data_IF_752520690861
#
_entry.id   IF_752520690861
#
_cell.length_a   1.000
_cell.length_b   1.000
_cell.length_c   1.000
_cell.angle_alpha   90.00
_cell.angle_beta   90.00
_cell.angle_gamma   90.00
#
_symmetry.space_group_name_H-M   'P 1'
#
loop_
_entity.id
_entity.type
_entity.pdbx_description
1 polymer ?
#
# COMPACT_ATOMS: atom_id res chain seq x y z
N UNK A 1 -47.10 -42.32 21.34
CA UNK A 1 -47.89 -41.29 20.54
C UNK A 1 -48.17 -41.53 19.60
N UNK A 2 -49.36 -40.24 19.53
CA UNK A 2 -49.82 -39.79 18.19
C UNK A 2 -49.17 -38.89 17.18
N UNK A 3 -49.21 -38.85 16.58
CA UNK A 3 -48.47 -38.10 14.89
C UNK A 3 -48.59 -36.11 15.47
N UNK A 4 -49.77 -35.72 16.06
CA UNK A 4 -49.49 -34.47 16.94
C UNK A 4 -49.07 -34.42 18.15
N UNK A 5 -48.62 -35.09 18.09
CA UNK A 5 -47.67 -35.29 19.64
C UNK A 5 -46.58 -35.80 19.60
N UNK A 6 -45.95 -36.14 18.70
CA UNK A 6 -44.45 -36.74 18.29
C UNK A 6 -44.45 -35.01 17.65
N UNK A 7 -45.12 -34.53 16.47
CA UNK A 7 -44.87 -33.13 16.06
C UNK A 7 -43.97 -32.35 16.99
N UNK A 8 -45.34 -32.18 18.14
CA UNK A 8 -44.84 -31.14 19.26
C UNK A 8 -43.38 -31.49 20.25
N UNK A 9 -43.09 -32.25 20.14
CA UNK A 9 -41.57 -33.51 21.04
C UNK A 9 -40.79 -32.81 19.81
N UNK A 10 -40.60 -33.26 18.77
CA UNK A 10 -39.85 -33.26 17.61
C UNK A 10 -39.81 -31.48 16.64
N UNK A 11 -40.74 -30.82 17.28
CA UNK A 11 -40.70 -29.44 16.59
C UNK A 11 -41.11 -29.49 15.01
N UNK A 12 -41.20 -30.70 14.86
CA UNK A 12 -41.34 -30.88 13.24
C UNK A 12 -42.97 -30.88 12.64
N UNK A 13 -43.33 -30.11 11.76
CA UNK A 13 -44.62 -30.38 11.00
C UNK A 13 -44.93 -31.74 9.95
N UNK A 14 -46.45 -32.05 10.62
CA UNK A 14 -47.54 -33.11 10.31
C UNK A 14 -46.85 -33.36 9.00
N UNK A 15 -46.61 -32.39 8.02
CA UNK A 15 -46.60 -32.77 6.95
C UNK A 15 -45.04 -33.57 6.41
N UNK A 16 -44.15 -33.23 7.35
CA UNK A 16 -42.80 -33.49 7.48
C UNK A 16 -42.43 -35.02 7.68
N UNK A 17 -43.60 -34.47 9.39
CA UNK A 17 -43.64 -36.55 9.90
C UNK A 17 -44.19 -37.63 9.02
N UNK A 18 -44.98 -37.07 7.95
CA UNK A 18 -45.63 -37.92 6.99
C UNK A 18 -45.21 -38.33 5.92
N UNK A 19 -44.20 -37.70 5.30
CA UNK A 19 -43.41 -37.67 4.32
C UNK A 19 -42.08 -38.31 4.89
N UNK A 20 -41.61 -38.38 5.94
CA UNK A 20 -40.58 -39.30 6.49
C UNK A 20 -41.10 -40.40 7.01
N UNK A 21 -42.47 -40.86 7.22
CA UNK A 21 -43.49 -41.81 7.34
C UNK A 21 -43.07 -42.78 6.18
N UNK A 22 -43.28 -41.79 5.04
CA UNK A 22 -43.32 -42.28 3.49
C UNK A 22 -41.96 -42.90 3.11
N UNK A 23 -40.75 -41.97 3.92
CA UNK A 23 -39.41 -42.69 3.83
C UNK A 23 -38.97 -43.94 4.35
N UNK A 24 -39.51 -44.43 5.27
CA UNK A 24 -39.41 -45.21 6.24
C UNK A 24 -38.54 -44.84 7.66
N UNK A 25 -38.34 -43.40 7.89
CA UNK A 25 -37.42 -42.77 8.47
C UNK A 25 -38.13 -42.77 10.35
N UNK A 26 -39.90 -43.15 10.24
CA UNK A 26 -40.21 -43.26 11.32
C UNK A 26 -41.58 -44.65 10.88
N UNK A 27 -42.27 -45.50 11.71
CA UNK A 27 -43.03 -46.53 11.22
C UNK A 27 -43.81 -46.30 12.29
N UNK A 28 -45.35 -45.91 12.33
CA UNK A 28 -46.32 -45.33 12.80
C UNK A 28 -47.17 -46.60 13.26
N UNK A 29 -47.18 -47.52 14.21
CA UNK A 29 -47.48 -48.88 13.99
C UNK A 29 -49.17 -48.62 14.19
N UNK A 30 -50.22 -49.15 13.27
CA UNK A 30 -51.68 -49.32 13.58
C UNK A 30 -52.19 -49.64 14.86
N UNK A 31 -53.07 -49.24 15.72
CA UNK A 31 -53.26 -49.25 17.07
C UNK A 31 -55.02 -49.94 16.67
N UNK A 32 -56.07 -50.75 17.29
CA UNK A 32 -57.22 -51.44 17.25
C UNK A 32 -58.00 -50.10 16.58
N UNK A 33 -58.35 -48.84 17.35
CA UNK A 33 -58.54 -47.31 17.08
C UNK A 33 -58.66 -46.71 15.57
N UNK A 34 -57.44 -47.95 14.77
CA UNK A 34 -57.13 -47.40 13.26
C UNK A 34 -56.28 -46.02 12.80
N UNK A 35 -55.76 -45.48 14.29
CA UNK A 35 -54.73 -44.58 14.61
C UNK A 35 -53.24 -45.15 14.72
N UNK A 36 -52.68 -44.27 13.83
CA UNK A 36 -51.12 -44.57 14.06
C UNK A 36 -50.49 -44.27 15.08
N UNK A 37 -50.01 -45.29 15.98
CA UNK A 37 -49.11 -44.58 16.91
C UNK A 37 -47.62 -44.83 17.38
N UNK A 38 -46.48 -44.06 17.19
CA UNK A 38 -45.51 -43.79 17.29
C UNK A 38 -44.80 -44.09 18.52
N UNK A 39 -43.62 -45.03 18.75
CA UNK A 39 -43.18 -44.80 20.24
C UNK A 39 -41.97 -44.15 20.35
N UNK A 40 -41.16 -43.58 21.07
CA UNK A 40 -40.11 -43.14 21.79
C UNK A 40 -38.79 -43.47 21.36
N UNK A 41 -38.65 -44.55 20.29
CA UNK A 41 -37.48 -44.75 19.20
C UNK A 41 -37.92 -44.14 17.90
N UNK A 42 -39.15 -43.91 17.19
CA UNK A 42 -39.68 -42.78 16.50
C UNK A 42 -38.65 -41.62 16.89
N UNK A 43 -38.88 -41.11 18.07
CA UNK A 43 -39.03 -40.21 18.68
C UNK A 43 -37.39 -39.85 18.43
N UNK A 44 -36.31 -40.63 18.89
CA UNK A 44 -34.90 -40.46 18.94
C UNK A 44 -34.30 -40.67 17.76
N UNK A 45 -35.09 -41.39 16.83
CA UNK A 45 -34.23 -41.79 15.59
C UNK A 45 -34.39 -40.36 14.59
N UNK A 46 -35.70 -39.39 15.06
CA UNK A 46 -36.31 -38.26 14.45
C UNK A 46 -35.22 -37.67 14.66
N UNK A 47 -34.76 -37.18 15.97
CA UNK A 47 -33.98 -36.31 16.82
C UNK A 47 -32.56 -36.69 16.52
N UNK A 48 -32.23 -37.86 16.18
CA UNK A 48 -31.04 -38.21 14.68
C UNK A 48 -30.53 -37.68 13.55
N UNK A 49 -31.70 -37.61 13.14
CA UNK A 49 -32.08 -37.36 11.82
C UNK A 49 -31.72 -35.79 12.08
N UNK A 50 -32.16 -35.32 12.77
CA UNK A 50 -32.26 -33.55 12.80
C UNK A 50 -30.78 -32.72 13.55
N UNK A 51 -30.21 -33.90 14.10
CA UNK A 51 -28.80 -33.40 14.67
C UNK A 51 -28.01 -33.70 13.24
N UNK A 52 -27.99 -34.85 12.45
CA UNK A 52 -27.52 -35.04 11.19
C UNK A 52 -27.24 -34.08 10.30
N UNK A 53 -28.91 -33.41 10.17
CA UNK A 53 -29.40 -32.49 8.97
C UNK A 53 -28.76 -30.89 9.84
N UNK A 54 -28.24 -30.71 10.91
CA UNK A 54 -27.86 -29.43 11.32
C UNK A 54 -26.13 -29.68 11.04
N UNK A 55 -25.80 -30.65 11.04
CA UNK A 55 -24.31 -31.22 9.98
C UNK A 55 -24.19 -30.45 8.09
N UNK A 56 -25.71 -30.56 8.25
CA UNK A 56 -25.40 -30.26 6.89
C UNK A 56 -25.85 -31.36 5.54
N UNK A 57 -26.16 -32.76 6.20
CA UNK A 57 -26.05 -34.12 5.85
C UNK A 57 -27.82 -34.53 5.08
N UNK A 58 -27.78 -34.84 3.84
CA UNK A 58 -29.13 -34.97 3.09
C UNK A 58 -29.57 -35.65 3.66
N UNK A 59 -31.62 -36.03 3.90
CA UNK A 59 -32.03 -37.08 4.52
C UNK A 59 -31.33 -38.55 4.21
N UNK A 60 -30.83 -38.66 2.75
CA UNK A 60 -30.93 -40.08 1.83
C UNK A 60 -28.93 -39.96 3.17
N UNK A 61 -28.05 -39.59 3.11
CA UNK A 61 -26.91 -39.82 3.87
C UNK A 61 -27.31 -39.63 5.39
N UNK A 62 -28.20 -39.10 6.26
CA UNK A 62 -29.14 -39.37 7.51
C UNK A 62 -29.94 -40.71 7.48
N UNK A 63 -30.52 -41.32 6.27
CA UNK A 63 -31.04 -42.30 6.55
C UNK A 63 -29.73 -43.93 6.51
N UNK A 64 -28.50 -43.20 5.19
CA UNK A 64 -27.58 -44.68 5.46
C UNK A 64 -26.82 -44.66 6.96
N UNK A 65 -26.64 -43.33 7.35
CA UNK A 65 -26.11 -43.31 8.76
C UNK A 65 -26.77 -44.06 9.67
N UNK A 66 -28.00 -44.07 9.82
CA UNK A 66 -29.24 -44.44 10.45
C UNK A 66 -28.97 -46.56 10.65
N UNK A 67 -28.64 -46.73 9.18
CA UNK A 67 -28.89 -48.27 8.90
C UNK A 67 -27.44 -48.46 9.40
N UNK A 68 -26.75 -48.00 9.86
CA UNK A 68 -25.13 -48.65 9.87
C UNK A 68 -24.54 -48.58 8.80
N UNK A 69 -24.76 -48.63 7.54
CA UNK A 69 -24.24 -47.48 6.12
C UNK A 69 -23.35 -46.26 6.52
N UNK A 70 -22.34 -46.47 6.99
CA UNK A 70 -22.20 -45.03 7.37
C UNK A 70 -21.07 -45.13 5.95
N UNK A 71 -21.58 -44.05 5.39
CA UNK A 71 -19.96 -43.29 4.50
C UNK A 71 -19.09 -41.85 4.73
N UNK A 72 -18.23 -42.62 5.56
CA UNK A 72 -17.05 -42.07 6.05
C UNK A 72 -16.44 -41.51 5.38
N UNK A 73 -16.22 -41.55 3.51
CA UNK A 73 -16.00 -40.42 2.86
C UNK A 73 -16.35 -39.44 2.69
N UNK A 74 -18.03 -39.24 2.92
CA UNK A 74 -18.99 -38.63 2.53
C UNK A 74 -19.19 -37.31 3.74
N UNK A 75 -18.72 -38.19 5.05
CA UNK A 75 -18.57 -37.74 6.35
C UNK A 75 -17.59 -36.45 6.11
N UNK A 76 -16.07 -37.28 5.76
CA UNK A 76 -14.78 -36.42 5.74
C UNK A 76 -14.80 -35.17 4.73
N UNK A 77 -15.49 -35.32 3.29
CA UNK A 77 -15.69 -34.41 2.87
C UNK A 77 -16.48 -33.45 3.23
N UNK A 78 -17.86 -33.68 3.93
CA UNK A 78 -18.64 -32.73 4.56
C UNK A 78 -17.47 -31.73 5.10
N UNK A 79 -17.07 -32.50 6.16
CA UNK A 79 -16.08 -31.50 7.32
C UNK A 79 -15.26 -30.79 6.80
N UNK A 80 -14.59 -31.57 5.78
CA UNK A 80 -13.68 -30.94 4.61
C UNK A 80 -14.96 -28.73 4.65
N UNK A 81 -15.99 -29.12 3.54
CA UNK A 81 -16.64 -28.24 2.95
C UNK A 81 -16.75 -27.12 4.63
N UNK A 82 -17.23 -27.93 5.59
CA UNK A 82 -17.46 -26.94 7.03
C UNK A 82 -16.15 -26.13 7.36
N UNK A 83 -14.87 -26.51 7.01
CA UNK A 83 -13.93 -26.56 7.73
C UNK A 83 -13.43 -25.10 6.22
N UNK A 84 -13.65 -25.43 5.14
CA UNK A 84 -13.10 -24.44 4.22
C UNK A 84 -14.80 -23.08 4.43
N UNK A 85 -16.49 -23.64 5.13
CA UNK A 85 -16.94 -22.57 5.33
C UNK A 85 -16.77 -21.65 6.46
N UNK A 86 -15.88 -22.66 7.73
CA UNK A 86 -15.71 -21.52 8.70
C UNK A 86 -13.98 -20.86 8.38
N UNK A 87 -13.05 -21.25 7.27
CA UNK A 87 -12.30 -20.11 7.17
C UNK A 87 -12.62 -19.33 6.37
N UNK A 88 -13.36 -19.01 5.15
CA UNK A 88 -14.72 -18.05 4.45
C UNK A 88 -14.90 -17.06 5.72
N UNK A 89 -15.59 -17.49 6.86
CA UNK A 89 -16.26 -16.78 7.46
C UNK A 89 -15.53 -16.25 8.45
N UNK A 90 -14.23 -16.71 9.13
CA UNK A 90 -13.31 -16.05 9.61
C UNK A 90 -12.64 -14.86 8.78
N UNK A 91 -12.51 -15.70 8.03
CA UNK A 91 -11.31 -14.40 6.94
C UNK A 91 -12.70 -13.14 6.95
N UNK A 92 -13.90 -13.47 6.59
CA UNK A 92 -14.65 -12.47 6.28
C UNK A 92 -14.67 -11.60 7.54
N UNK A 93 -14.62 -12.23 8.99
CA UNK A 93 -15.02 -11.19 10.12
C UNK A 93 -13.53 -10.75 10.54
N UNK A 94 -12.67 -11.33 10.09
CA UNK A 94 -11.13 -10.77 10.24
C UNK A 94 -11.21 -8.91 9.70
N UNK A 95 -11.74 -9.26 8.23
CA UNK A 95 -11.52 -7.79 7.07
C UNK A 95 -12.43 -7.02 7.67
N UNK A 96 -13.36 -7.00 8.32
CA UNK A 96 -14.77 -6.60 8.82
C UNK A 96 -13.95 -5.93 10.20
N UNK A 97 -13.28 -6.94 11.06
CA UNK A 97 -12.60 -6.67 12.46
C UNK A 97 -11.64 -5.42 12.25
N UNK A 98 -10.40 -5.37 10.74
CA UNK A 98 -9.73 -4.51 10.44
C UNK A 98 -10.42 -2.92 9.92
N UNK A 99 -12.02 -2.99 9.61
CA UNK A 99 -12.29 -1.94 8.97
C UNK A 99 -12.88 -1.12 10.16
N UNK A 100 -13.19 -1.84 10.91
CA UNK A 100 -13.76 -1.10 12.17
C UNK A 100 -12.68 -0.93 13.38
N UNK A 101 -11.37 -0.85 13.53
CA UNK A 101 -10.65 -0.92 14.09
C UNK A 101 -10.38 -1.45 15.18
N UNK A 102 -11.38 -2.59 15.26
CA UNK A 102 -11.27 -3.80 16.08
C UNK A 102 -10.18 -4.83 16.80
N UNK A 103 -8.71 -4.50 16.09
CA UNK A 103 -7.95 -5.16 15.80
C UNK A 103 -6.46 -4.54 16.40
N UNK A 104 -5.23 -4.95 17.33
CA UNK A 104 -4.26 -3.65 17.90
C UNK A 104 -3.48 -3.59 16.60
N UNK A 105 -3.54 -4.75 16.02
CA UNK A 105 -2.45 -5.09 14.72
C UNK A 105 -3.78 -5.75 12.99
N UNK A 106 -2.89 -5.24 12.11
CA UNK A 106 -3.39 -5.86 10.94
C UNK A 106 -3.06 -7.10 10.74
N UNK A 107 -4.36 -7.66 9.74
CA UNK A 107 -3.96 -8.89 9.41
C UNK A 107 -3.59 -8.97 7.78
N UNK A 108 -2.43 -9.86 7.58
CA UNK A 108 -2.28 -10.05 6.06
C UNK A 108 -3.00 -10.01 4.96
N UNK A 109 -4.54 -10.75 5.36
CA UNK A 109 -5.86 -10.60 4.41
C UNK A 109 -5.99 -9.51 3.93
N UNK A 110 -5.43 -8.43 4.97
CA UNK A 110 -6.48 -7.39 5.16
C UNK A 110 -5.75 -6.30 4.67
N UNK A 111 -4.09 -6.26 4.99
CA UNK A 111 -2.70 -5.48 4.32
C UNK A 111 -2.85 -6.23 2.60
N UNK A 112 -3.38 -7.62 2.30
CA UNK A 112 -3.00 -7.55 0.94
C UNK A 112 -4.45 -7.04 0.44
N UNK A 113 -5.53 -7.05 0.67
CA UNK A 113 -7.13 -5.93 0.27
C UNK A 113 -6.56 -4.63 0.44
N UNK A 114 -5.88 -4.08 1.06
CA UNK A 114 -5.54 -2.21 1.37
C UNK A 114 -5.00 -2.62 -0.35
N UNK A 115 -3.26 -3.28 -0.44
CA UNK A 115 -2.75 -2.99 -1.78
C UNK A 115 -3.36 -3.44 -2.87
N UNK A 116 -4.62 -4.33 -3.03
CA UNK A 116 -4.82 -4.62 -4.05
C UNK A 116 -5.83 -3.24 -4.27
N UNK A 117 -6.87 -2.77 -3.51
CA UNK A 117 -7.59 -1.41 -3.51
C UNK A 117 -6.51 -0.41 -4.39
N UNK A 118 -5.20 -0.16 -3.99
CA UNK A 118 -4.26 0.63 -4.24
C UNK A 118 -3.86 0.63 -5.37
N UNK A 119 -3.72 -0.82 -5.76
CA UNK A 119 -3.66 -1.60 -7.48
C UNK A 119 -4.81 -1.12 -8.20
N UNK A 120 -5.72 -1.20 -7.91
CA UNK A 120 -6.64 -1.92 -8.77
C UNK A 120 -7.60 -0.66 -8.62
N UNK A 121 -7.77 0.32 -7.69
CA UNK A 121 -8.83 1.32 -7.79
C UNK A 121 -8.14 2.50 -6.80
N UNK A 122 -7.25 2.86 -6.83
CA UNK A 122 -6.39 4.16 -5.88
C UNK A 122 -7.07 5.39 -5.85
N UNK A 123 -7.81 6.01 -6.95
CA UNK A 123 -8.44 7.18 -6.86
C UNK A 123 -9.67 7.03 -5.83
N UNK A 124 -10.24 5.50 -5.60
CA UNK A 124 -11.72 5.46 -4.90
C UNK A 124 -11.15 5.13 -3.67
N UNK A 125 -9.97 4.07 -3.35
CA UNK A 125 -9.32 3.58 -2.12
C UNK A 125 -9.07 4.89 -1.29
N UNK A 126 -7.97 5.75 -1.73
CA UNK A 126 -7.79 6.92 -1.22
C UNK A 126 -8.96 8.43 -0.97
N UNK A 127 -10.31 8.49 -2.08
CA UNK A 127 -11.33 8.97 -1.46
C UNK A 127 -11.91 8.76 -0.73
N UNK A 128 -11.62 7.13 -0.04
CA UNK A 128 -12.32 6.53 0.59
C UNK A 128 -11.92 6.40 2.20
N UNK A 129 -10.34 6.72 2.02
CA UNK A 129 -9.44 6.79 3.44
C UNK A 129 -10.03 8.18 3.61
N UNK A 130 -9.88 9.03 2.92
CA UNK A 130 -9.85 10.66 3.05
C UNK A 130 -11.30 10.84 3.59
N UNK A 131 -12.17 10.15 3.69
CA UNK A 131 -13.24 10.19 4.12
C UNK A 131 -13.34 10.04 5.89
N UNK A 132 -12.27 8.36 6.36
CA UNK A 132 -12.20 8.18 7.90
C UNK A 132 -11.15 9.09 8.40
N UNK A 133 -10.59 10.40 8.20
CA UNK A 133 -10.25 11.49 8.98
C UNK A 133 -8.49 11.50 8.27
N UNK A 134 -8.13 10.70 7.49
CA UNK A 134 -6.90 11.12 6.95
C UNK A 134 -6.93 11.96 6.28
N UNK A 135 -5.57 13.12 6.42
CA UNK A 135 -5.14 14.31 5.29
C UNK A 135 -4.22 13.62 4.17
N UNK A 136 -4.21 14.81 3.18
CA UNK A 136 -3.48 14.36 1.70
C UNK A 136 -2.06 13.75 2.45
N UNK A 137 -1.58 14.30 3.32
CA UNK A 137 -0.64 13.85 3.55
C UNK A 137 -0.55 12.83 4.09
N UNK A 138 -1.17 11.96 5.00
CA UNK A 138 -1.36 10.48 5.44
C UNK A 138 -1.37 9.81 4.15
N UNK A 139 -2.36 10.37 3.25
CA UNK A 139 -2.85 9.41 1.84
C UNK A 139 -1.72 8.86 1.77
N UNK A 140 -0.57 10.34 1.09
CA UNK A 140 0.60 9.57 0.22
C UNK A 140 1.81 8.95 0.94
N UNK A 141 1.43 9.20 2.72
CA UNK A 141 2.41 8.23 3.61
C UNK A 141 1.42 6.74 4.03
N UNK A 142 -0.01 6.29 3.79
CA UNK A 142 0.13 5.29 3.19
C UNK A 142 -0.01 4.67 1.96
N UNK A 143 0.41 5.69 0.88
CA UNK A 143 0.44 4.96 -0.56
C UNK A 143 1.99 4.57 -0.75
N UNK A 144 2.79 5.25 -0.04
CA UNK A 144 4.55 5.05 -0.35
C UNK A 144 5.14 4.41 0.78
N UNK A 145 4.74 4.67 1.80
CA UNK A 145 5.43 4.42 3.00
C UNK A 145 4.97 3.10 4.14
N UNK A 146 3.80 3.68 4.98
CA UNK A 146 2.96 2.28 6.31
C UNK A 146 2.30 1.08 5.45
N UNK A 147 1.81 1.93 4.16
CA UNK A 147 0.95 0.87 3.36
C UNK A 147 -0.45 0.07 4.36
N UNK A 148 -0.20 0.35 5.41
CA UNK A 148 -1.41 -0.03 6.44
C UNK A 148 -1.82 0.54 7.20
N UNK A 149 -3.50 1.24 6.95
CA UNK A 149 -4.29 2.42 7.65
C UNK A 149 -4.17 2.45 9.45
N UNK A 150 -4.19 0.33 9.71
CA UNK A 150 -4.38 0.44 11.10
C UNK A 150 -3.01 0.39 11.67
N UNK A 151 -1.66 0.59 11.44
CA UNK A 151 -0.03 0.99 12.11
C UNK A 151 0.33 2.48 11.56
N UNK A 152 -0.36 2.65 10.72
CA UNK A 152 0.13 4.24 10.02
C UNK A 152 0.81 4.92 11.38
N UNK A 153 -0.18 5.64 12.21
CA UNK A 153 0.53 6.50 13.11
C UNK A 153 2.11 5.61 13.81
N UNK A 154 1.46 4.74 14.59
CA UNK A 154 3.11 3.88 14.90
C UNK A 154 4.12 3.69 13.64
N UNK A 155 3.63 3.67 12.69
CA UNK A 155 4.86 3.39 11.91
C UNK A 155 5.55 5.19 11.22
N UNK A 156 4.49 5.85 10.96
CA UNK A 156 5.33 7.04 10.41
C UNK A 156 5.99 7.59 11.82
N UNK A 157 5.43 7.58 13.00
CA UNK A 157 5.87 7.93 14.48
C UNK A 157 7.69 7.46 14.19
N UNK A 158 7.52 6.75 14.03
CA UNK A 158 9.02 5.33 14.21
C UNK A 158 9.93 5.65 13.55
N UNK A 159 9.24 5.73 12.14
CA UNK A 159 9.88 6.23 10.08
C UNK A 159 10.58 7.27 10.53
N UNK A 160 9.87 8.10 11.32
CA UNK A 160 10.87 10.31 11.23
C UNK A 160 11.44 9.59 12.25
N UNK A 161 11.49 9.01 13.44
CA UNK A 161 12.84 8.92 14.85
C UNK A 161 13.91 8.04 14.07
N UNK A 162 13.92 7.02 12.72
CA UNK A 162 14.81 6.24 12.44
C UNK A 162 15.24 7.45 11.20
N UNK A 163 14.60 8.11 11.00
CA UNK A 163 15.59 9.18 9.99
C UNK A 163 15.69 10.63 10.82
N UNK A 164 15.84 10.11 11.98
CA UNK A 164 16.25 12.05 12.78
C UNK A 164 17.79 12.13 12.50
N UNK A 165 18.31 13.54 12.45
CA UNK A 165 19.64 14.30 11.98
C UNK A 165 19.43 13.89 10.70
N UNK A 166 19.13 13.54 9.75
CA UNK A 166 19.60 13.00 8.40
C UNK A 166 19.23 14.53 7.71
N UNK A 167 19.98 14.63 6.54
CA UNK A 167 20.25 15.66 6.10
C UNK A 167 18.99 15.17 4.56
N UNK A 168 19.20 13.87 4.34
CA UNK A 168 18.76 13.35 3.01
C UNK A 168 17.62 12.84 3.26
N UNK A 169 16.28 12.43 2.80
CA UNK A 169 15.47 11.44 2.93
C UNK A 169 15.26 10.52 1.28
N UNK A 170 16.00 10.96 0.60
CA UNK A 170 16.60 9.93 -0.72
C UNK A 170 17.60 10.09 -1.11
N UNK A 171 18.56 9.13 -2.08
CA UNK A 171 19.89 9.63 -2.65
C UNK A 171 20.06 10.70 -3.11
N UNK A 172 21.39 11.30 -2.77
CA UNK A 172 21.42 13.09 -3.03
C UNK A 172 23.08 13.19 -2.29
N UNK A 173 23.47 14.39 -3.43
CA UNK A 173 24.88 14.89 -3.23
C UNK A 173 24.89 16.47 -3.37
N UNK A 174 25.35 17.35 -2.31
CA UNK A 174 25.56 18.81 -2.96
C UNK A 174 25.89 19.37 -4.02
N UNK A 175 27.15 18.48 -4.17
CA UNK A 175 28.33 18.93 -4.60
C UNK A 175 27.72 18.31 -6.67
N UNK A 176 27.51 17.32 -6.50
CA UNK A 176 26.28 16.86 -7.79
C UNK A 176 25.56 17.77 -7.88
N UNK A 177 24.52 17.66 -7.34
CA UNK A 177 23.58 19.04 -7.46
C UNK A 177 23.96 19.96 -8.09
N UNK A 178 25.31 20.81 -7.53
CA UNK A 178 25.70 21.85 -7.92
C UNK A 178 26.34 22.05 -8.98
N UNK A 179 26.77 20.63 -9.74
CA UNK A 179 27.60 20.25 -11.03
C UNK A 179 26.64 20.15 -11.88
N UNK A 180 25.57 19.78 -11.74
CA UNK A 180 24.10 19.73 -12.16
C UNK A 180 23.22 21.14 -12.89
N UNK A 181 23.46 21.73 -11.60
CA UNK A 181 23.04 23.44 -11.87
C UNK A 181 23.60 23.84 -12.50
N UNK A 182 24.98 23.90 -12.28
CA UNK A 182 26.16 24.41 -13.25
C UNK A 182 26.29 23.95 -14.88
N UNK A 183 25.68 22.99 -14.99
CA UNK A 183 25.45 22.75 -16.60
C UNK A 183 24.34 22.77 -16.95
N UNK A 184 23.37 23.87 -16.44
CA UNK A 184 21.84 23.99 -17.52
C UNK A 184 22.46 24.72 -18.85
N UNK A 185 21.27 24.74 -19.30
CA UNK A 185 21.59 25.49 -20.28
C UNK A 185 21.03 26.97 -20.41
N UNK A 186 20.88 27.45 -19.10
CA UNK A 186 19.84 28.31 -19.04
C UNK A 186 20.21 29.06 -17.57
N UNK A 187 20.27 30.12 -17.34
CA UNK A 187 20.35 30.96 -16.04
C UNK A 187 18.83 31.26 -15.59
N UNK A 188 18.38 29.99 -14.46
CA UNK A 188 17.19 30.97 -13.86
C UNK A 188 17.37 31.89 -12.82
N UNK A 189 16.12 32.45 -12.65
CA UNK A 189 15.89 33.37 -11.72
C UNK A 189 14.66 33.35 -11.30
N UNK A 190 13.62 32.16 -10.94
CA UNK A 190 12.86 31.30 -10.60
C UNK A 190 12.79 30.05 -10.74
N UNK A 191 12.77 29.52 -9.37
CA UNK A 191 13.28 27.92 -9.25
C UNK A 191 12.07 27.51 -7.98
N UNK A 192 11.59 26.16 -8.67
CA UNK A 192 10.54 25.99 -7.63
C UNK A 192 11.04 24.12 -7.54
N UNK A 193 11.37 23.85 -6.36
CA UNK A 193 12.13 22.76 -5.93
C UNK A 193 10.88 21.53 -4.83
N UNK A 194 10.36 20.69 -5.84
CA UNK A 194 9.43 19.96 -5.69
C UNK A 194 9.69 18.56 -4.98
N UNK A 195 8.86 18.32 -3.67
CA UNK A 195 9.29 17.06 -2.96
C UNK A 195 10.26 17.66 -1.90
N UNK A 196 10.80 19.03 -1.63
CA UNK A 196 12.36 19.19 -1.26
C UNK A 196 12.66 18.75 -0.05
N UNK A 197 11.67 17.67 0.87
CA UNK A 197 11.93 17.74 1.85
C UNK A 197 12.34 18.33 2.87
N UNK A 198 13.93 17.98 3.72
CA UNK A 198 14.41 18.87 4.65
C UNK A 198 14.84 19.82 3.81
N UNK A 199 14.88 20.11 2.28
CA UNK A 199 15.58 20.67 1.62
C UNK A 199 17.31 21.15 0.96
N UNK A 200 17.79 19.48 0.82
CA UNK A 200 19.31 19.54 0.76
C UNK A 200 19.48 19.97 -0.79
N UNK A 201 18.91 19.29 -1.57
CA UNK A 201 18.42 20.39 -2.96
C UNK A 201 18.52 21.59 -3.03
N UNK A 202 17.76 22.21 -2.54
CA UNK A 202 17.21 23.79 -1.92
C UNK A 202 18.30 24.75 -1.72
N UNK A 203 19.14 24.39 -0.55
CA UNK A 203 20.34 24.44 0.32
C UNK A 203 21.50 24.23 -0.51
N UNK A 204 21.46 23.45 -1.18
CA UNK A 204 22.37 23.03 -2.76
C UNK A 204 22.39 24.18 -3.34
N UNK A 205 21.55 24.14 -4.21
CA UNK A 205 21.05 25.10 -5.12
C UNK A 205 21.38 26.89 -4.46
N UNK A 206 20.79 27.32 -3.03
CA UNK A 206 20.70 28.50 -2.74
C UNK A 206 22.04 28.99 -2.92
N UNK A 207 23.24 27.86 -2.37
CA UNK A 207 24.77 28.06 -2.37
C UNK A 207 25.50 28.74 -3.72
N UNK A 208 24.48 28.24 -4.91
CA UNK A 208 25.28 28.97 -6.09
C UNK A 208 24.22 29.55 -6.86
N UNK A 209 23.15 30.05 -6.73
CA UNK A 209 22.61 31.31 -7.25
C UNK A 209 21.55 32.21 -6.22
N UNK A 210 21.41 33.59 -7.22
CA UNK A 210 20.56 34.34 -6.46
C UNK A 210 19.34 34.07 -6.88
N UNK A 211 19.00 33.21 -7.41
CA UNK A 211 17.38 32.97 -8.26
C UNK A 211 16.44 32.97 -7.14
N UNK A 212 15.16 33.67 -7.20
CA UNK A 212 14.43 33.16 -5.80
C UNK A 212 13.55 31.28 -6.18
N UNK A 213 13.65 31.00 -4.96
CA UNK A 213 13.63 29.21 -5.13
C UNK A 213 12.35 29.21 -4.02
N UNK A 214 11.38 28.46 -4.27
CA UNK A 214 10.17 27.96 -4.20
C UNK A 214 10.35 26.61 -3.76
N UNK A 215 10.68 26.23 -2.04
CA UNK A 215 11.20 25.15 -2.01
C UNK A 215 9.43 24.26 -1.71
N UNK A 216 8.96 23.34 -2.00
CA UNK A 216 7.67 23.06 -2.08
C UNK A 216 7.72 21.18 -1.56
N UNK A 217 6.55 21.03 -0.39
CA UNK A 217 6.59 20.21 0.23
C UNK A 217 4.69 19.76 0.94
N UNK A 218 4.87 18.52 1.28
CA UNK A 218 3.28 18.10 2.15
C UNK A 218 3.88 18.38 3.82
N UNK A 219 5.22 17.87 4.05
CA UNK A 219 5.63 18.03 5.17
C UNK A 219 6.08 19.28 5.89
N UNK A 220 5.17 20.13 6.76
CA UNK A 220 4.95 21.45 7.31
C UNK A 220 6.73 21.06 8.67
N UNK A 221 6.73 20.49 8.76
CA UNK A 221 8.13 20.60 9.53
C UNK A 221 9.12 20.20 9.21
N UNK A 222 9.24 19.70 7.86
CA UNK A 222 10.17 19.42 6.76
C UNK A 222 11.10 21.16 6.31
N UNK A 223 9.44 21.73 5.57
CA UNK A 223 9.69 22.81 5.39
C UNK A 223 9.92 24.27 6.35
N UNK A 224 9.61 23.72 7.08
CA UNK A 224 10.23 24.37 8.62
C UNK A 224 11.46 24.30 8.68
N UNK A 225 12.49 23.14 8.64
CA UNK A 225 13.79 23.12 8.45
C UNK A 225 14.55 23.83 7.71
N UNK A 226 13.82 23.93 6.34
CA UNK A 226 14.10 24.42 5.28
C UNK A 226 14.12 25.90 5.53
N UNK A 227 13.01 26.71 6.11
CA UNK A 227 13.14 27.60 6.52
C UNK A 227 14.10 28.23 7.32
N UNK A 228 14.11 27.85 8.27
CA UNK A 228 15.36 27.75 9.40
C UNK A 228 16.75 28.19 8.75
N UNK A 229 17.03 26.61 8.05
CA UNK A 229 18.30 26.35 7.81
C UNK A 229 18.51 27.72 6.71
N UNK A 230 17.52 28.13 5.61
CA UNK A 230 18.09 29.10 4.65
C UNK A 230 17.90 30.47 5.39
N UNK A 231 17.06 30.85 6.97
CA UNK A 231 17.52 32.10 7.51
C UNK A 231 18.96 32.25 8.08
N UNK A 232 19.60 30.97 8.99
CA UNK A 232 20.75 30.27 9.23
C UNK A 232 21.67 31.04 8.34
N UNK A 233 21.72 30.73 7.12
CA UNK A 233 22.74 30.87 5.89
C UNK A 233 22.78 32.08 5.54
N UNK A 234 21.82 32.99 5.74
CA UNK A 234 21.48 34.40 5.11
C UNK A 234 20.93 34.02 3.51
N UNK A 235 20.05 33.24 3.67
CA UNK A 235 19.44 33.05 1.93
C UNK A 235 18.25 33.48 1.87
N UNK A 236 17.80 34.97 1.84
CA UNK A 236 16.86 35.30 1.76
C UNK A 236 15.71 35.81 0.37
N UNK A 237 16.47 34.90 -0.59
CA UNK A 237 16.40 33.82 -2.06
C UNK A 237 15.19 32.99 -1.59
N UNK A 238 14.98 32.59 -0.32
CA UNK A 238 14.21 30.75 -0.10
C UNK A 238 13.03 31.34 0.50
N UNK A 239 12.56 30.90 0.12
CA UNK A 239 11.10 30.79 0.32
C UNK A 239 10.45 29.08 0.50
N UNK A 240 8.74 29.12 1.31
CA UNK A 240 8.58 27.23 1.63
C UNK A 240 7.22 27.65 1.54
N UNK A 241 6.43 26.36 0.62
CA UNK A 241 5.27 26.30 0.34
C UNK A 241 4.27 25.04 0.88
N UNK A 242 3.73 24.69 2.21
CA UNK A 242 3.33 23.40 1.80
C UNK A 242 1.95 23.41 0.90
N UNK A 243 2.09 22.71 -0.05
CA UNK A 243 1.35 22.03 -0.94
C UNK A 243 1.41 20.92 -1.89
N UNK A 244 0.72 20.40 -2.02
CA UNK A 244 1.05 19.45 -2.88
C UNK A 244 1.32 19.55 -4.50
N UNK A 245 2.63 18.97 -4.60
CA UNK A 245 2.92 18.66 -5.91
C UNK A 245 2.64 18.43 -7.21
N UNK A 246 1.32 17.57 -7.11
CA UNK A 246 0.55 17.58 -8.45
C UNK A 246 -0.86 18.23 -8.23
N UNK A 247 -1.14 19.20 -7.51
CA UNK A 247 -2.11 20.60 -7.27
C UNK A 247 -1.99 22.25 -6.99
N UNK A 248 -0.79 22.46 -7.48
CA UNK A 248 -0.70 23.15 -7.25
C UNK A 248 -0.98 24.49 -7.96
N UNK A 249 -1.04 25.76 -6.83
CA UNK A 249 -1.50 27.11 -7.53
C UNK A 249 -0.75 28.16 -8.54
N UNK A 250 -1.93 28.24 -9.51
CA UNK A 250 -1.35 29.10 -10.78
C UNK A 250 -0.54 30.27 -10.74
N UNK A 251 -0.45 30.96 -9.57
CA UNK A 251 0.19 31.76 -9.39
C UNK A 251 1.59 31.97 -9.11
N UNK A 252 2.08 30.03 -8.48
CA UNK A 252 3.07 30.08 -8.70
C UNK A 252 3.86 30.39 -10.32
N UNK A 253 3.37 30.14 -11.25
CA UNK A 253 3.61 30.30 -12.98
C UNK A 253 4.24 32.09 -13.05
N UNK A 254 4.96 32.48 -13.83
CA UNK A 254 5.81 31.62 -14.36
C UNK A 254 7.33 30.78 -13.52
N UNK A 255 7.96 30.14 -13.71
CA UNK A 255 8.91 29.36 -13.58
C UNK A 255 10.04 28.95 -14.68
N UNK A 256 11.43 29.63 -14.13
CA UNK A 256 12.25 29.06 -15.48
C UNK A 256 12.76 28.01 -15.26
N UNK A 257 13.07 27.57 -14.23
CA UNK A 257 13.47 25.89 -13.95
C UNK A 257 12.82 25.52 -12.49
N UNK A 258 12.20 24.17 -13.29
CA UNK A 258 11.82 23.10 -11.63
C UNK A 258 12.89 22.39 -11.04
N UNK A 259 12.77 22.12 -10.31
CA UNK A 259 13.90 20.84 -9.65
C UNK A 259 13.28 20.26 -8.46
N UNK A 260 13.09 18.21 -9.25
CA UNK A 260 12.57 17.72 -8.55
C UNK A 260 13.43 16.21 -8.19
N UNK A 261 14.64 16.55 -6.95
CA UNK A 261 15.37 14.94 -6.86
C UNK A 261 14.67 13.99 -6.21
N UNK A 262 14.40 12.71 -6.41
CA UNK A 262 13.67 11.77 -5.96
C UNK A 262 12.56 12.12 -5.61
N UNK A 263 11.59 13.09 -6.12
CA UNK A 263 10.09 13.68 -5.50
C UNK A 263 9.14 12.86 -6.71
N UNK A 264 9.35 12.86 -8.16
CA UNK A 264 8.43 12.77 -9.12
C UNK A 264 8.05 11.60 -9.27
N UNK A 265 8.47 10.20 -8.74
CA UNK A 265 7.81 9.32 -8.58
C UNK A 265 6.26 9.01 -7.56
N UNK A 266 6.15 10.18 -7.17
CA UNK A 266 4.96 10.16 -6.47
C UNK A 266 4.01 9.94 -7.16
N UNK A 267 3.50 10.92 -8.07
CA UNK A 267 2.82 11.26 -9.11
C UNK A 267 2.79 10.39 -10.57
N UNK A 268 3.87 9.53 -10.61
CA UNK A 268 4.74 8.56 -11.62
C UNK A 268 5.13 10.21 -12.90
N UNK A 269 6.61 10.09 -13.15
CA UNK A 269 6.76 10.99 -14.02
C UNK A 269 6.27 11.54 -15.38
N UNK A 270 5.53 10.70 -16.24
CA UNK A 270 4.56 11.28 -16.89
C UNK A 270 3.65 12.39 -16.33
N UNK A 271 3.08 12.06 -15.46
CA UNK A 271 2.20 12.48 -14.58
C UNK A 271 2.68 14.25 -14.12
N UNK A 272 3.65 13.78 -13.47
CA UNK A 272 5.12 15.12 -12.92
C UNK A 272 4.92 16.05 -14.80
N UNK A 273 5.69 15.42 -15.12
CA UNK A 273 6.05 16.14 -16.71
C UNK A 273 4.87 16.83 -16.85
N UNK A 274 3.58 16.27 -17.37
CA UNK A 274 1.95 17.03 -17.90
C UNK A 274 1.64 18.02 -16.49
N UNK A 275 1.53 17.96 -15.43
CA UNK A 275 0.90 18.70 -14.42
C UNK A 275 1.88 19.93 -14.01
N UNK A 276 3.11 19.82 -14.66
CA UNK A 276 4.04 20.96 -14.20
C UNK A 276 4.42 21.73 -15.70
N UNK A 277 4.02 21.35 -16.86
CA UNK A 277 4.57 21.93 -17.96
C UNK A 277 3.54 23.61 -17.81
N UNK A 278 2.41 23.77 -17.45
CA UNK A 278 2.06 24.76 -17.34
C UNK A 278 2.53 26.04 -16.43
N UNK A 279 3.45 25.35 -15.32
CA UNK A 279 4.03 26.57 -15.06
C UNK A 279 5.72 27.35 -15.25
N UNK A 280 6.11 26.48 -16.49
CA UNK A 280 7.02 26.94 -16.87
C UNK A 280 6.78 27.74 -18.12
N UNK A 281 8.11 28.44 -17.75
CA UNK A 281 7.53 30.48 -18.27
C UNK A 281 7.68 30.17 -19.78
N UNK A 282 8.39 29.19 -20.26
CA UNK A 282 8.85 29.18 -21.88
C UNK A 282 9.11 27.90 -22.33
N UNK A 283 9.49 27.96 -24.10
CA UNK A 283 9.55 26.68 -24.52
C UNK A 283 11.81 26.37 -24.11
N UNK A 284 11.96 27.76 -23.44
CA UNK A 284 13.48 27.18 -22.93
C UNK A 284 13.52 27.10 -21.68
N UNK A 285 12.48 27.17 -20.88
CA UNK A 285 12.42 26.37 -19.24
C UNK A 285 12.82 25.25 -19.29
N UNK A 286 13.20 24.94 -18.03
CA UNK A 286 13.78 23.09 -17.74
C UNK A 286 13.37 22.42 -16.44
N UNK A 287 13.13 21.59 -17.07
CA UNK A 287 12.99 20.65 -15.57
C UNK A 287 13.66 19.71 -15.40
N UNK A 288 14.59 19.46 -13.99
CA UNK A 288 15.58 18.85 -13.52
C UNK A 288 15.43 18.11 -12.40
N UNK A 289 14.87 16.90 -12.84
CA UNK A 289 14.08 15.44 -12.03
C UNK A 289 15.50 14.95 -11.70
N UNK A 290 15.35 13.49 -10.99
CA UNK A 290 15.72 12.14 -10.61
C UNK A 290 14.76 11.16 -10.19
N UNK A 291 15.17 10.19 -11.14
CA UNK A 291 14.35 9.11 -10.59
C UNK A 291 14.97 7.97 -10.63
N UNK A 292 14.39 6.77 -9.78
CA UNK A 292 14.76 4.95 -10.09
C UNK A 292 15.04 4.73 -11.65
N UNK A 293 15.88 3.89 -11.93
CA UNK A 293 15.88 3.29 -13.12
C UNK A 293 16.49 2.15 -12.98
N UNK A 294 16.21 1.14 -13.48
CA UNK A 294 17.14 0.03 -14.00
C UNK A 294 18.18 0.20 -14.50
N UNK A 295 19.48 -0.46 -14.36
CA UNK A 295 20.56 -0.03 -15.14
C UNK A 295 21.00 -1.50 -15.64
N UNK A 296 20.28 -2.50 -15.98
CA UNK A 296 20.43 -3.90 -16.69
C UNK A 296 18.72 -4.21 -16.93
N UNK A 297 18.96 -4.84 -18.32
CA UNK A 297 17.74 -5.53 -18.79
C UNK A 297 17.33 -6.40 -17.85
N UNK A 298 18.13 -7.28 -17.07
CA UNK A 298 17.59 -8.38 -16.35
C UNK A 298 18.24 -8.57 -14.35
N UNK A 299 17.05 -7.54 -14.15
CA UNK A 299 17.44 -7.18 -12.74
C UNK A 299 17.48 -8.39 -12.03
N UNK A 300 18.69 -8.63 -11.03
CA UNK A 300 18.44 -9.28 -9.48
C UNK A 300 16.77 -9.56 -9.38
N UNK A 301 16.50 -11.31 -9.21
CA UNK A 301 14.96 -11.31 -9.08
C UNK A 301 13.95 -10.67 -7.11
N UNK A 302 15.32 -10.48 -6.20
CA UNK A 302 15.33 -10.04 -4.83
C UNK A 302 15.30 -8.69 -5.41
N UNK A 303 15.97 -7.96 -5.80
CA UNK A 303 15.81 -6.43 -5.91
C UNK A 303 14.60 -6.13 -7.12
N UNK A 304 13.82 -7.03 -7.87
CA UNK A 304 12.80 -6.76 -8.58
C UNK A 304 11.94 -7.09 -7.96
N UNK A 305 11.55 -8.14 -6.90
CA UNK A 305 10.66 -8.09 -5.81
C UNK A 305 10.41 -7.22 -4.74
N UNK A 306 11.65 -6.53 -4.64
CA UNK A 306 11.38 -5.49 -3.75
C UNK A 306 10.85 -4.48 -4.15
N UNK A 307 11.54 -3.46 -5.47
CA UNK A 307 10.93 -2.82 -6.44
C UNK A 307 8.99 -2.78 -6.82
N UNK A 308 8.90 -4.14 -6.63
CA UNK A 308 7.58 -4.34 -7.56
C UNK A 308 6.25 -4.07 -6.08
N UNK A 309 7.18 -4.01 -5.17
CA UNK A 309 6.30 -3.66 -4.18
C UNK A 309 6.92 -1.74 -3.47
N UNK A 310 7.52 -1.17 -3.94
CA UNK A 310 7.76 -0.52 -3.56
C UNK A 310 7.74 0.76 -4.78
N UNK A 311 7.99 0.60 -5.91
CA UNK A 311 8.38 1.74 -7.44
C UNK A 311 7.69 0.29 -8.50
N UNK A 312 6.38 -0.36 -8.75
CA UNK A 312 6.34 -1.17 -9.46
C UNK A 312 6.66 -0.24 -10.96
N UNK A 313 6.23 0.86 -11.00
CA UNK A 313 6.30 1.52 -12.37
C UNK A 313 8.02 2.01 -12.95
N UNK A 314 8.98 1.50 -12.06
CA UNK A 314 10.07 1.33 -12.15
C UNK A 314 10.95 0.81 -13.55
N UNK A 315 11.44 1.87 -14.18
CA UNK A 315 11.48 1.64 -15.61
C UNK A 315 12.78 1.15 -15.68
N UNK A 316 13.86 1.22 -17.24
CA UNK A 316 15.21 0.94 -17.50
C UNK A 316 15.11 2.53 -17.96
N UNK A 317 16.44 3.14 -17.88
CA UNK A 317 16.48 4.51 -18.97
C UNK A 317 16.19 4.54 -19.90
N UNK A 318 15.92 3.46 -20.59
CA UNK A 318 15.28 3.79 -22.29
C UNK A 318 14.09 4.20 -21.74
N UNK A 319 13.35 3.29 -21.16
CA UNK A 319 11.92 3.32 -21.00
C UNK A 319 11.24 4.80 -20.20
N UNK A 320 12.68 5.10 -19.66
CA UNK A 320 12.24 6.51 -18.78
C UNK A 320 12.76 8.08 -20.11
N UNK A 321 13.57 7.73 -20.65
CA UNK A 321 13.32 8.59 -22.05
C UNK A 321 12.54 8.75 -22.93
N UNK A 322 11.82 7.38 -23.24
CA UNK A 322 10.44 6.90 -23.90
C UNK A 322 9.49 7.83 -23.30
N UNK A 323 9.31 7.71 -21.96
CA UNK A 323 7.90 8.20 -21.29
C UNK A 323 8.36 9.76 -20.94
N UNK A 324 9.45 10.61 -20.76
CA UNK A 324 9.86 12.17 -21.17
C UNK A 324 9.57 12.46 -22.71
N UNK A 325 9.71 11.83 -23.82
CA UNK A 325 9.74 12.33 -24.97
C UNK A 325 8.25 12.23 -25.58
N UNK A 326 7.19 10.78 -24.90
CA UNK A 326 5.84 10.86 -24.93
C UNK A 326 5.16 12.21 -24.35
N UNK A 327 5.68 12.17 -23.20
CA UNK A 327 5.18 13.89 -22.52
C UNK A 327 5.36 15.45 -23.05
N UNK A 328 6.51 15.21 -24.59
CA UNK A 328 6.32 16.52 -25.63
C UNK A 328 7.70 16.97 -24.72
N UNK A 329 8.50 16.43 -24.14
CA UNK A 329 9.90 16.87 -23.91
C UNK A 329 11.17 16.44 -24.27
N UNK A 330 12.21 16.92 -24.60
CA UNK A 330 13.41 16.48 -24.41
C UNK A 330 14.28 15.64 -23.78
N UNK A 331 14.96 15.02 -22.97
CA UNK A 331 16.44 14.71 -22.27
C UNK A 331 17.55 15.66 -23.31
N UNK A 332 17.88 16.71 -22.50
CA UNK A 332 19.08 17.23 -22.45
C UNK A 332 20.55 16.79 -22.69
N UNK A 333 20.31 16.61 -21.00
CA UNK A 333 21.44 15.20 -20.61
C UNK A 333 20.64 14.58 -19.48
N UNK A 334 21.01 13.15 -19.32
CA UNK A 334 21.11 12.58 -18.19
C UNK A 334 22.32 11.97 -17.47
N UNK A 335 22.56 12.04 -16.11
CA UNK A 335 23.76 11.62 -15.84
C UNK A 335 23.17 10.61 -14.35
N UNK A 336 24.05 9.13 -14.04
CA UNK A 336 23.49 8.37 -12.78
C UNK A 336 24.28 9.09 -11.92
N UNK A 337 23.61 9.03 -10.48
CA UNK A 337 23.67 9.63 -9.03
C UNK A 337 25.00 9.07 -8.63
N UNK A 338 26.23 10.05 -8.08
CA UNK A 338 27.51 9.38 -7.36
C UNK A 338 27.09 7.92 -6.61
N UNK A 339 27.91 7.60 -6.13
CA UNK A 339 27.63 6.14 -4.88
C UNK A 339 28.27 7.28 -3.39
N UNK A 340 28.42 8.52 -3.49
CA UNK A 340 28.56 9.41 -2.47
C UNK A 340 26.94 9.84 -2.27
N UNK A 341 26.59 9.97 -3.30
CA UNK A 341 24.80 10.11 -2.90
C UNK A 341 24.06 9.39 -2.46
N UNK A 342 24.30 8.12 -2.60
CA UNK A 342 23.67 6.93 -1.74
C UNK A 342 24.30 6.70 -0.26
N UNK A 343 25.41 6.76 -0.53
CA UNK A 343 26.05 7.30 1.04
C UNK A 343 25.71 7.87 1.50
N UNK A 344 25.52 9.54 1.45
CA UNK A 344 25.19 10.37 2.20
C UNK A 344 23.19 9.97 2.45
N UNK A 345 23.01 8.92 1.96
CA UNK A 345 21.74 8.35 2.47
C UNK A 345 21.53 7.17 3.52
N UNK A 346 22.47 6.50 2.96
CA UNK A 346 22.49 4.66 3.85
C UNK A 346 23.22 5.00 4.94
N UNK A 347 24.21 5.52 4.94
CA UNK A 347 25.19 5.64 5.97
C UNK A 347 24.77 6.11 7.23
N UNK A 348 23.59 7.34 7.59
CA UNK A 348 22.78 7.26 8.34
C UNK A 348 21.93 6.76 9.04
N UNK A 349 21.45 6.15 7.77
CA UNK A 349 20.42 5.10 8.27
C UNK A 349 20.95 3.77 9.06
N UNK A 350 21.64 3.37 9.10
CA UNK A 350 22.79 2.65 9.33
C UNK A 350 22.91 2.53 10.52
N UNK A 351 23.92 3.91 11.02
CA UNK A 351 23.85 4.54 12.00
C UNK A 351 22.36 4.54 13.20
N UNK A 352 21.35 4.86 12.36
CA UNK A 352 20.18 4.89 13.34
C UNK A 352 19.49 3.48 13.78
N UNK A 353 19.42 2.86 12.42
CA UNK A 353 18.75 1.19 13.09
C UNK A 353 19.76 0.68 14.12
N UNK A 354 20.52 0.68 14.25
CA UNK A 354 21.92 0.35 14.93
C UNK A 354 21.18 0.84 16.77
N UNK A 355 21.51 2.46 16.47
CA UNK A 355 20.92 3.06 17.64
C UNK A 355 19.94 3.01 17.89
N UNK A 356 18.69 2.90 17.60
CA UNK A 356 17.21 2.13 18.18
C UNK A 356 17.23 1.06 17.86
N UNK A 357 18.06 0.23 18.09
CA UNK A 357 17.66 -1.55 17.81
C UNK A 357 17.00 -2.26 18.75
N UNK A 358 17.13 -1.86 20.13
CA UNK A 358 16.53 -2.41 21.46
C UNK A 358 15.00 -1.71 21.50
N UNK A 359 14.76 -0.19 20.93
CA UNK A 359 13.74 -0.14 21.16
C UNK A 359 12.71 0.02 19.98
N UNK A 360 13.54 -0.48 18.57
CA UNK A 360 11.84 -0.25 17.71
C UNK A 360 12.26 -1.78 16.68
N UNK A 361 13.38 -2.75 16.75
CA UNK A 361 14.16 -3.91 16.20
C UNK A 361 12.94 -4.58 16.22
N UNK A 362 11.75 -4.79 16.49
CA UNK A 362 9.84 -5.22 16.41
C UNK A 362 9.22 -4.28 15.61
N UNK A 363 9.40 -3.37 14.73
CA UNK A 363 8.67 -2.16 14.46
C UNK A 363 9.06 -2.48 12.95
N UNK A 364 7.78 -1.89 12.35
CA UNK A 364 7.55 -2.39 10.71
C UNK A 364 8.54 -1.28 9.85
N UNK A 365 8.77 0.07 10.70
CA UNK A 365 9.92 1.08 9.96
C UNK A 365 10.92 0.44 9.96
N UNK A 366 11.65 0.02 11.21
CA UNK A 366 12.69 -1.08 11.52
C UNK A 366 13.09 -1.79 10.59
N UNK A 367 12.23 -2.63 10.39
CA UNK A 367 11.97 -4.33 9.43
C UNK A 367 12.57 -3.42 8.33
N UNK A 368 11.39 -2.57 8.25
CA UNK A 368 11.68 -2.43 5.84
C UNK A 368 12.62 -1.40 5.80
N UNK A 369 13.25 -0.41 6.42
CA UNK A 369 14.04 0.06 6.35
C UNK A 369 15.49 -0.32 6.44
N UNK A 370 15.51 -1.53 7.09
CA UNK A 370 16.79 -2.56 7.78
C UNK A 370 16.68 -3.68 6.25
N UNK A 371 15.58 -3.91 5.71
CA UNK A 371 15.38 -4.47 4.23
C UNK A 371 15.80 -3.50 3.14
N UNK A 372 15.29 -2.15 2.85
CA UNK A 372 16.14 -1.54 2.42
C UNK A 372 17.57 -1.30 2.03
N UNK A 373 17.85 -1.03 3.27
CA UNK A 373 19.49 -0.75 3.36
C UNK A 373 20.19 -2.11 2.23
N UNK A 374 19.70 -3.14 3.18
CA UNK A 374 20.38 -4.42 2.65
C UNK A 374 20.05 -4.70 1.15
N UNK A 375 19.12 -4.10 0.58
CA UNK A 375 18.75 -4.24 -1.25
C UNK A 375 19.23 -3.77 -1.42
N UNK A 376 20.28 -2.16 -1.00
CA UNK A 376 21.04 -0.67 -1.73
C UNK A 376 22.01 -1.38 -1.59
N UNK A 377 22.76 -1.84 -0.39
CA UNK A 377 24.07 -2.37 -0.17
C UNK A 377 24.26 -3.71 -0.88
N UNK A 378 23.12 -4.54 -1.34
CA UNK A 378 23.29 -5.79 -1.82
C UNK A 378 23.67 -5.21 -3.46
N UNK A 379 22.95 -4.84 -3.84
CA UNK A 379 21.89 -4.89 -5.58
C UNK A 379 22.37 -3.12 -6.41
N UNK A 380 23.11 -2.21 -5.58
CA UNK A 380 23.24 -1.02 -6.42
C UNK A 380 24.04 -1.30 -7.79
N UNK A 381 23.96 -0.18 -8.87
CA UNK A 381 24.16 -0.80 -9.62
C UNK A 381 23.91 -2.16 -10.60
N UNK A 382 22.72 -2.54 -10.53
CA UNK A 382 21.91 -3.33 -11.37
C UNK A 382 20.50 -2.04 -11.53
N UNK A 383 20.91 -1.41 -10.33
CA UNK A 383 19.61 0.03 -10.22
C UNK A 383 20.05 0.62 -9.91
N UNK A 384 19.90 2.04 -9.83
CA UNK A 384 20.36 3.33 -9.69
C UNK A 384 19.18 4.21 -9.73
N UNK A 385 19.87 5.84 -9.06
CA UNK A 385 19.02 6.69 -9.61
C UNK A 385 19.67 7.41 -10.93
N UNK A 386 18.91 8.18 -11.57
CA UNK A 386 19.61 9.00 -12.61
C UNK A 386 18.39 10.41 -12.60
N UNK A 387 19.66 11.04 -13.06
CA UNK A 387 19.36 12.73 -12.77
C UNK A 387 18.80 13.13 -14.13
N UNK A 388 17.78 13.86 -15.12
CA UNK A 388 17.84 14.34 -16.04
C UNK A 388 17.49 15.55 -16.33
N UNK A 389 18.41 16.83 -16.99
CA UNK A 389 17.92 18.00 -17.50
C UNK A 389 17.11 17.71 -18.87
N UNK A 390 15.83 18.41 -18.69
CA UNK A 390 14.71 18.21 -19.51
C UNK A 390 13.79 19.20 -20.12
N UNK A 391 13.45 19.58 -21.41
CA UNK A 391 13.25 20.85 -22.22
C UNK A 391 12.26 20.70 -22.82
N UNK A 392 11.03 21.38 -22.88
CA UNK A 392 9.52 21.37 -23.74
C UNK A 392 10.45 21.21 -25.13
N UNK A 393 9.54 20.46 -25.99
CA UNK A 393 9.81 19.96 -27.52
C UNK A 393 9.10 21.41 -27.97
N UNK A 394 9.48 21.78 -29.25
CA UNK A 394 9.26 22.99 -29.66
C UNK A 394 8.52 23.21 -31.00
#
# INVERSE_FOLDING_TARGET
MKISELARRCGLARSTLLYYEKLGVIAGTRAANGYRHYDEGDLQRLQMVQALQAGGLSLKQCLACLAGEIDQAALQARVRELDEELARMQRARDLLADLAGLRPRSGEEFKAWQLQLQREAPEAYFAWVMKQGFSEKDRYHLQWLSKDMNEHDRYIKDFIKLLDGMSYWGPGDRAFTQQQFAALPIRPRRILDMGCGRGASTMALAQVTDAAIVAIDLEEEALAAVAHSARAAGFEHVSTLCANMAALPDDLAPADLIWAEGSAYVMGVANALKAWRPLLASPQACIVLSDAVWLTDNPPEEALAFWQQDYPAMQTLAGLLETVQAAGYRCLSHTPLPMSAWNNYLDPIEVNLVRYRDELGESAAWQDLSREVAIHRQYLGSYGYVICCLQKDT
#
